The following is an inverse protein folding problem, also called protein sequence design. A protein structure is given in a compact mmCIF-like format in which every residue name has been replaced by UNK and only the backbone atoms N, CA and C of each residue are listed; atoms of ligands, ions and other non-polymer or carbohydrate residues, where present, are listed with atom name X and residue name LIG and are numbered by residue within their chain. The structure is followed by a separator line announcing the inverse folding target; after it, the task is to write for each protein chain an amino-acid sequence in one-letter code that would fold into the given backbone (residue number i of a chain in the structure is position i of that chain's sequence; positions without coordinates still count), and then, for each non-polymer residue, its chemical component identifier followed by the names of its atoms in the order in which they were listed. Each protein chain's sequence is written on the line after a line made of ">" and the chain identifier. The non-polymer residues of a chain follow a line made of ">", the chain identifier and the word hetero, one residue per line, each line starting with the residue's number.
data_IF_499172810906
#
_entry.id   IF_499172810906
#
_cell.length_a   1.000
_cell.length_b   1.000
_cell.length_c   1.000
_cell.angle_alpha   90.00
_cell.angle_beta   90.00
_cell.angle_gamma   90.00
#
_symmetry.space_group_name_H-M   'P 1'
#
loop_
_entity.id
_entity.type
_entity.pdbx_description
1 polymer ?
2 water ?
#
# COMPACT_ATOMS: atom_id res chain seq x y z
N UNK A 2 4.52 -3.63 -17.25
CA UNK A 2 4.00 -4.11 -15.97
C UNK A 2 2.65 -3.55 -15.47
N UNK A 3 2.60 -3.24 -14.18
CA UNK A 3 1.35 -2.72 -13.58
C UNK A 3 0.91 -1.42 -14.28
N UNK A 4 -0.38 -1.29 -14.61
CA UNK A 4 -0.87 -0.11 -15.30
C UNK A 4 -1.23 1.03 -14.38
N UNK A 5 -0.97 2.26 -14.81
CA UNK A 5 -1.37 3.40 -14.02
C UNK A 5 -2.91 3.38 -13.98
N UNK A 6 -3.49 3.85 -12.88
CA UNK A 6 -4.93 3.83 -12.79
C UNK A 6 -5.41 4.19 -11.40
N UNK A 7 -6.72 4.00 -11.22
CA UNK A 7 -7.42 4.41 -9.98
C UNK A 7 -7.89 3.13 -9.33
N UNK A 8 -7.31 2.80 -8.18
CA UNK A 8 -7.55 1.47 -7.61
C UNK A 8 -8.08 1.45 -6.18
N UNK A 9 -8.61 0.28 -5.79
CA UNK A 9 -8.95 -0.01 -4.36
C UNK A 9 -7.90 -1.08 -4.01
N UNK A 10 -7.54 -1.09 -2.73
CA UNK A 10 -6.48 -2.00 -2.28
C UNK A 10 -6.99 -2.74 -1.04
N UNK A 11 -7.41 -3.99 -1.25
CA UNK A 11 -8.02 -4.83 -0.20
C UNK A 11 -6.99 -5.71 0.50
N UNK A 12 -6.90 -5.59 1.80
CA UNK A 12 -5.94 -6.47 2.50
C UNK A 12 -6.43 -7.92 2.44
N UNK A 13 -5.50 -8.84 2.18
CA UNK A 13 -5.85 -10.25 2.14
C UNK A 13 -5.09 -11.04 3.23
N UNK A 14 -5.86 -11.57 4.18
CA UNK A 14 -5.26 -12.46 5.20
C UNK A 14 -5.05 -13.82 4.51
N UNK A 15 -4.18 -14.68 5.08
CA UNK A 15 -3.95 -16.02 4.43
C UNK A 15 -5.27 -16.79 4.31
N UNK A 16 -5.56 -17.31 3.12
CA UNK A 16 -6.81 -18.04 2.91
C UNK A 16 -8.03 -17.19 2.53
N UNK A 17 -7.93 -15.87 2.63
CA UNK A 17 -9.06 -14.97 2.31
C UNK A 17 -9.41 -14.97 0.83
N UNK A 18 -10.70 -15.04 0.50
CA UNK A 18 -11.12 -15.04 -0.90
C UNK A 18 -11.31 -13.60 -1.36
N UNK A 19 -10.52 -13.15 -2.35
CA UNK A 19 -10.62 -11.79 -2.87
C UNK A 19 -12.04 -11.42 -3.23
N UNK A 20 -12.76 -12.36 -3.84
CA UNK A 20 -14.12 -12.01 -4.24
C UNK A 20 -15.18 -12.31 -3.19
N UNK A 21 -14.75 -12.76 -2.01
CA UNK A 21 -15.64 -13.16 -0.91
C UNK A 21 -16.84 -12.25 -0.72
N UNK A 22 -17.88 -12.81 -0.13
CA UNK A 22 -19.10 -12.05 0.06
C UNK A 22 -19.28 -11.67 1.53
N UNK A 23 -18.77 -12.50 2.44
CA UNK A 23 -18.87 -12.17 3.85
C UNK A 23 -18.30 -10.77 3.97
N UNK A 24 -18.99 -9.90 4.72
CA UNK A 24 -18.53 -8.52 4.91
C UNK A 24 -17.30 -8.44 5.82
N UNK A 25 -16.71 -7.26 5.88
CA UNK A 25 -15.58 -7.09 6.74
C UNK A 25 -14.27 -6.80 6.03
N UNK A 26 -14.20 -6.94 4.71
CA UNK A 26 -12.94 -6.67 4.00
C UNK A 26 -12.42 -5.32 4.42
N UNK A 27 -11.11 -5.20 4.61
CA UNK A 27 -10.56 -3.90 5.04
C UNK A 27 -9.70 -3.39 3.88
N UNK A 28 -9.97 -2.15 3.45
CA UNK A 28 -9.24 -1.53 2.35
C UNK A 28 -8.31 -0.42 2.84
N UNK A 29 -7.11 -0.29 2.24
CA UNK A 29 -6.20 0.80 2.69
C UNK A 29 -6.99 2.11 2.49
N UNK A 30 -6.82 3.02 3.43
CA UNK A 30 -7.63 4.25 3.47
C UNK A 30 -6.86 5.50 3.77
N UNK A 31 -7.28 6.61 3.16
CA UNK A 31 -6.66 7.89 3.44
C UNK A 31 -7.52 8.68 4.44
N UNK A 32 -8.48 8.03 5.11
CA UNK A 32 -9.36 8.82 6.03
C UNK A 32 -8.68 9.56 7.16
N UNK A 33 -7.49 9.14 7.58
CA UNK A 33 -6.82 9.85 8.70
C UNK A 33 -6.05 11.07 8.25
N UNK A 34 -5.91 11.24 6.93
CA UNK A 34 -5.29 12.46 6.40
C UNK A 34 -3.79 12.49 6.35
N UNK A 35 -3.25 13.58 5.81
CA UNK A 35 -1.78 13.68 5.66
C UNK A 35 -1.04 13.79 7.01
N UNK A 36 0.23 13.36 6.97
CA UNK A 36 1.18 13.45 8.07
C UNK A 36 1.05 12.43 9.18
N UNK A 37 0.21 11.43 8.96
CA UNK A 37 0.04 10.35 9.92
C UNK A 37 0.02 9.05 9.13
N UNK A 38 0.02 7.89 9.81
CA UNK A 38 0.01 6.63 9.04
C UNK A 38 -1.29 6.37 8.25
N UNK A 39 -1.16 5.61 7.17
CA UNK A 39 -2.30 5.14 6.42
C UNK A 39 -3.03 4.08 7.24
N UNK A 40 -4.36 4.17 7.30
CA UNK A 40 -5.17 3.23 8.06
C UNK A 40 -5.98 2.35 7.07
N UNK A 41 -7.07 1.72 7.53
CA UNK A 41 -7.92 0.91 6.64
C UNK A 41 -9.37 1.00 7.14
N UNK A 42 -10.28 0.70 6.25
CA UNK A 42 -11.74 0.74 6.59
C UNK A 42 -12.47 -0.11 5.60
N UNK A 43 -13.70 -0.47 5.97
CA UNK A 43 -14.49 -1.28 5.05
C UNK A 43 -15.23 -0.38 4.02
N UNK A 44 -15.93 -1.04 3.11
CA UNK A 44 -16.76 -0.30 2.15
C UNK A 44 -17.79 0.52 2.92
N UNK A 45 -18.07 1.71 2.40
CA UNK A 45 -19.11 2.56 3.00
C UNK A 45 -19.30 3.76 2.13
N UNK A 46 -20.43 4.47 2.29
CA UNK A 46 -20.70 5.64 1.45
C UNK A 46 -19.77 6.83 1.66
N UNK A 47 -19.06 6.84 2.80
CA UNK A 47 -18.11 7.94 3.07
C UNK A 47 -16.68 7.40 3.20
N UNK A 48 -16.43 6.27 2.56
CA UNK A 48 -15.06 5.72 2.58
C UNK A 48 -14.13 6.58 1.77
N UNK A 49 -12.81 6.42 2.08
CA UNK A 49 -11.74 7.13 1.31
C UNK A 49 -10.72 6.05 0.98
N UNK A 50 -11.11 5.19 0.05
CA UNK A 50 -10.32 3.98 -0.30
C UNK A 50 -9.88 3.84 -1.75
N UNK A 51 -9.90 4.96 -2.49
CA UNK A 51 -9.43 4.95 -3.89
C UNK A 51 -8.08 5.63 -3.92
N UNK A 52 -7.19 5.09 -4.76
CA UNK A 52 -5.79 5.59 -4.86
C UNK A 52 -5.39 5.68 -6.31
N UNK A 53 -4.71 6.80 -6.63
CA UNK A 53 -4.16 6.94 -7.97
C UNK A 53 -2.74 6.37 -7.95
N UNK A 54 -2.55 5.25 -8.65
CA UNK A 54 -1.22 4.59 -8.70
C UNK A 54 -0.59 4.85 -10.03
N UNK A 55 0.63 5.37 -10.05
CA UNK A 55 1.25 5.75 -11.33
C UNK A 55 2.73 5.40 -11.31
N UNK A 56 3.27 5.02 -12.47
CA UNK A 56 4.70 4.74 -12.55
C UNK A 56 5.44 6.05 -12.26
N UNK A 57 6.60 5.94 -11.63
CA UNK A 57 7.47 7.10 -11.37
C UNK A 57 8.81 6.70 -12.02
N UNK A 58 9.02 7.08 -13.27
CA UNK A 58 10.27 6.66 -13.89
C UNK A 58 11.54 7.16 -13.26
N UNK A 59 11.48 8.33 -12.67
CA UNK A 59 12.66 8.91 -12.06
C UNK A 59 13.14 8.13 -10.83
N UNK A 60 12.26 7.33 -10.24
CA UNK A 60 12.59 6.59 -9.01
C UNK A 60 13.23 5.27 -9.32
N UNK A 61 13.20 4.91 -10.59
CA UNK A 61 13.81 3.69 -10.99
C UNK A 61 12.81 2.85 -11.72
N UNK A 62 13.37 1.73 -12.16
CA UNK A 62 12.63 0.75 -12.87
C UNK A 62 11.58 0.13 -11.95
N UNK A 63 10.43 0.01 -12.56
CA UNK A 63 9.32 -0.69 -11.98
C UNK A 63 8.82 -0.03 -10.73
N UNK A 64 9.10 1.25 -10.53
CA UNK A 64 8.64 1.92 -9.28
C UNK A 64 7.36 2.72 -9.55
N UNK A 65 6.52 2.82 -8.54
CA UNK A 65 5.24 3.53 -8.66
C UNK A 65 5.01 4.40 -7.44
N UNK A 66 4.18 5.42 -7.64
CA UNK A 66 3.68 6.17 -6.50
C UNK A 66 2.20 5.75 -6.27
N UNK A 67 1.76 5.86 -5.01
CA UNK A 67 0.39 5.53 -4.57
C UNK A 67 -0.12 6.77 -3.87
N UNK A 68 -1.06 7.48 -4.53
CA UNK A 68 -1.46 8.79 -4.06
C UNK A 68 -2.94 8.84 -3.72
N UNK A 69 -3.26 9.49 -2.59
CA UNK A 69 -4.67 9.62 -2.16
C UNK A 69 -5.49 10.41 -3.18
N UNK A 70 -6.78 10.20 -3.08
CA UNK A 70 -7.76 10.96 -3.87
C UNK A 70 -8.27 12.09 -2.98
N UNK A 71 -8.35 13.31 -3.53
CA UNK A 71 -8.87 14.41 -2.69
C UNK A 71 -9.88 15.12 -3.61
N UNK A 72 -10.75 15.88 -2.94
CA UNK A 72 -11.68 16.72 -3.72
C UNK A 72 -11.41 18.22 -3.53
N UNK A 73 -10.40 18.56 -2.74
CA UNK A 73 -10.06 19.98 -2.51
C UNK A 73 -8.90 20.47 -3.31
N UNK A 74 -8.29 21.61 -2.91
CA UNK A 74 -7.19 22.16 -3.70
C UNK A 74 -5.81 21.99 -3.00
N UNK A 75 -5.68 20.93 -2.17
CA UNK A 75 -4.41 20.68 -1.47
C UNK A 75 -3.58 19.67 -2.20
N UNK A 76 -2.27 19.71 -2.00
CA UNK A 76 -1.43 18.72 -2.66
C UNK A 76 -1.73 17.33 -2.05
N UNK A 77 -2.02 16.31 -2.90
CA UNK A 77 -2.34 15.01 -2.28
C UNK A 77 -1.14 14.33 -1.69
N UNK A 78 -1.39 13.63 -0.59
CA UNK A 78 -0.33 12.84 0.04
C UNK A 78 -0.13 11.53 -0.69
N UNK A 79 1.03 10.91 -0.42
CA UNK A 79 1.40 9.62 -1.07
C UNK A 79 1.88 8.61 -0.02
N UNK A 80 1.77 7.31 -0.29
CA UNK A 80 2.39 6.32 0.64
C UNK A 80 3.86 6.69 0.70
N UNK A 81 4.39 6.74 1.93
CA UNK A 81 5.77 7.18 2.21
C UNK A 81 6.36 6.33 3.33
N UNK A 82 7.64 5.99 3.27
CA UNK A 82 8.24 5.21 4.39
C UNK A 82 9.70 5.52 4.56
N UNK A 83 10.24 5.09 5.69
CA UNK A 83 11.67 5.21 5.89
C UNK A 83 12.38 4.28 4.88
N UNK A 84 13.46 4.75 4.22
CA UNK A 84 14.17 3.91 3.27
C UNK A 84 15.21 3.08 3.98
N UNK A 85 15.24 3.23 5.31
CA UNK A 85 16.23 2.43 6.08
C UNK A 85 15.62 1.49 7.16
N UNK A 86 14.53 1.91 7.79
CA UNK A 86 13.99 1.12 8.88
C UNK A 86 12.94 0.11 8.43
N UNK A 87 12.81 -0.95 9.22
CA UNK A 87 11.70 -1.92 9.00
C UNK A 87 10.70 -1.85 10.18
N UNK A 88 9.54 -2.50 10.04
CA UNK A 88 8.51 -2.56 11.03
C UNK A 88 8.08 -1.18 11.47
N UNK A 89 7.86 -0.32 10.46
CA UNK A 89 7.45 1.06 10.71
C UNK A 89 6.16 1.27 9.92
N UNK A 90 5.38 2.31 10.27
CA UNK A 90 4.12 2.56 9.53
C UNK A 90 4.44 3.13 8.15
N UNK A 91 3.44 2.97 7.27
CA UNK A 91 3.45 3.67 5.96
C UNK A 91 2.71 4.99 6.23
N UNK A 92 3.36 6.16 5.94
CA UNK A 92 2.77 7.45 6.21
C UNK A 92 2.20 8.05 4.95
N UNK A 93 1.21 8.92 5.11
CA UNK A 93 0.61 9.61 3.95
C UNK A 93 1.24 11.02 3.93
N UNK A 94 2.27 11.18 3.09
CA UNK A 94 3.00 12.44 3.03
C UNK A 94 2.99 13.07 1.66
N UNK A 95 2.84 14.40 1.61
CA UNK A 95 3.02 15.06 0.33
C UNK A 95 4.54 15.15 0.04
N UNK A 96 4.89 15.61 -1.14
CA UNK A 96 6.28 15.60 -1.50
C UNK A 96 7.16 16.51 -0.67
N UNK A 97 6.67 17.65 -0.26
CA UNK A 97 7.52 18.50 0.57
C UNK A 97 7.78 17.83 1.97
N UNK A 98 6.79 17.11 2.52
CA UNK A 98 6.98 16.46 3.83
C UNK A 98 7.91 15.25 3.62
N UNK A 99 7.75 14.53 2.52
CA UNK A 99 8.58 13.36 2.30
C UNK A 99 10.06 13.77 2.11
N UNK A 100 10.29 14.89 1.44
CA UNK A 100 11.63 15.44 1.25
C UNK A 100 12.15 15.87 2.63
N UNK A 101 11.34 16.54 3.45
CA UNK A 101 11.78 16.96 4.80
C UNK A 101 12.20 15.81 5.71
N UNK A 102 11.50 14.67 5.63
CA UNK A 102 11.77 13.56 6.49
C UNK A 102 12.79 12.57 5.90
N UNK A 103 13.07 12.69 4.61
CA UNK A 103 14.03 11.80 3.97
C UNK A 103 13.34 10.48 3.57
N UNK A 104 12.01 10.49 3.56
CA UNK A 104 11.30 9.22 3.25
C UNK A 104 11.17 8.97 1.77
N UNK A 105 11.02 7.71 1.41
CA UNK A 105 10.83 7.34 0.02
C UNK A 105 9.35 7.10 -0.28
N UNK A 106 8.96 7.48 -1.50
CA UNK A 106 7.56 7.32 -1.94
C UNK A 106 7.51 6.39 -3.14
N UNK A 107 8.55 5.58 -3.33
CA UNK A 107 8.66 4.66 -4.49
C UNK A 107 8.32 3.22 -4.09
N UNK A 108 7.39 2.58 -4.79
CA UNK A 108 6.95 1.22 -4.44
C UNK A 108 6.96 0.29 -5.62
N UNK A 109 7.24 -1.00 -5.36
CA UNK A 109 7.08 -2.00 -6.43
C UNK A 109 5.77 -2.71 -6.15
N UNK A 110 5.08 -3.10 -7.22
CA UNK A 110 3.77 -3.74 -7.10
C UNK A 110 3.86 -5.02 -7.93
N UNK A 111 3.94 -6.13 -7.17
CA UNK A 111 4.32 -7.47 -7.67
C UNK A 111 3.25 -8.52 -7.70
N UNK A 112 3.04 -9.14 -8.85
CA UNK A 112 1.99 -10.16 -8.75
C UNK A 112 2.47 -11.34 -7.91
N UNK A 113 1.60 -11.85 -7.06
CA UNK A 113 1.97 -12.97 -6.18
C UNK A 113 2.36 -14.20 -6.98
N UNK A 114 3.34 -14.99 -6.51
CA UNK A 114 3.72 -16.24 -7.20
C UNK A 114 2.39 -16.91 -7.38
N UNK A 115 2.16 -17.46 -8.56
CA UNK A 115 0.76 -17.62 -8.89
C UNK A 115 -0.47 -17.78 -8.02
N UNK A 116 -0.92 -16.57 -7.68
CA UNK A 116 -2.16 -16.33 -6.96
C UNK A 116 -3.13 -15.80 -8.05
N UNK A 117 -4.35 -15.46 -7.66
CA UNK A 117 -5.33 -15.01 -8.65
C UNK A 117 -5.04 -13.66 -9.30
N UNK A 118 -5.67 -13.37 -10.43
CA UNK A 118 -5.42 -12.06 -11.00
C UNK A 118 -5.86 -11.02 -9.99
N UNK A 119 -5.10 -9.95 -9.91
CA UNK A 119 -5.48 -8.90 -8.98
C UNK A 119 -4.70 -9.01 -7.68
N UNK A 120 -4.02 -10.14 -7.46
CA UNK A 120 -3.37 -10.30 -6.14
C UNK A 120 -1.92 -9.91 -6.25
N UNK A 121 -1.51 -8.88 -5.46
CA UNK A 121 -0.18 -8.34 -5.53
C UNK A 121 0.47 -8.16 -4.17
N UNK A 122 1.79 -8.11 -4.21
CA UNK A 122 2.58 -7.68 -3.04
C UNK A 122 2.94 -6.21 -3.29
N UNK A 123 2.93 -5.40 -2.23
CA UNK A 123 3.32 -3.98 -2.35
C UNK A 123 4.65 -3.98 -1.58
N UNK A 124 5.73 -3.81 -2.34
CA UNK A 124 7.12 -4.04 -1.86
C UNK A 124 7.81 -2.77 -1.48
N UNK A 125 8.38 -2.77 -0.27
CA UNK A 125 9.19 -1.65 0.23
C UNK A 125 10.69 -2.01 0.14
N UNK A 126 11.39 -1.81 1.25
CA UNK A 126 12.84 -2.01 1.22
C UNK A 126 13.16 -3.48 1.02
N UNK A 127 14.14 -3.75 0.16
CA UNK A 127 14.64 -5.13 -0.04
C UNK A 127 16.06 -5.21 0.55
N UNK A 128 16.27 -6.19 1.43
CA UNK A 128 17.59 -6.45 1.99
C UNK A 128 17.94 -7.89 1.70
N UNK A 129 19.22 -8.20 1.86
CA UNK A 129 19.61 -9.61 1.70
C UNK A 129 18.99 -10.49 2.81
N UNK A 130 18.13 -11.46 2.41
CA UNK A 130 17.55 -12.33 3.44
C UNK A 130 16.22 -11.86 4.04
N UNK A 131 15.80 -10.59 3.78
CA UNK A 131 14.54 -10.11 4.36
C UNK A 131 14.05 -8.94 3.51
N UNK A 132 12.79 -9.00 3.12
CA UNK A 132 12.23 -7.87 2.34
C UNK A 132 11.05 -7.37 3.16
N UNK A 133 10.82 -6.06 3.08
CA UNK A 133 9.68 -5.44 3.76
C UNK A 133 8.49 -5.40 2.79
N UNK A 134 7.34 -5.86 3.29
CA UNK A 134 6.10 -5.96 2.51
C UNK A 134 5.03 -5.19 3.22
N UNK A 135 4.26 -4.36 2.49
CA UNK A 135 3.18 -3.62 3.19
C UNK A 135 2.14 -4.60 3.67
N UNK A 136 1.65 -4.37 4.91
CA UNK A 136 0.72 -5.30 5.53
C UNK A 136 -0.15 -4.48 6.48
N UNK A 137 -1.11 -5.11 7.17
CA UNK A 137 -1.98 -4.40 8.09
C UNK A 137 -1.80 -4.97 9.50
N UNK A 138 -1.71 -4.08 10.46
CA UNK A 138 -1.63 -4.54 11.87
C UNK A 138 -2.58 -3.63 12.67
N UNK A 139 -2.76 -3.92 13.97
CA UNK A 139 -3.59 -3.03 14.79
C UNK A 139 -2.66 -2.33 15.75
N UNK A 140 -2.74 -1.00 15.81
CA UNK A 140 -1.93 -0.19 16.73
C UNK A 140 -2.88 0.78 17.46
N UNK A 141 -2.91 0.69 18.78
CA UNK A 141 -3.77 1.60 19.57
C UNK A 141 -5.25 1.43 19.23
N UNK A 142 -5.67 0.20 18.99
CA UNK A 142 -7.07 -0.06 18.68
C UNK A 142 -7.54 0.23 17.24
N UNK A 143 -6.59 0.59 16.37
CA UNK A 143 -6.92 0.95 14.99
C UNK A 143 -6.03 0.29 13.92
N UNK A 144 -6.61 0.00 12.75
CA UNK A 144 -5.82 -0.60 11.67
C UNK A 144 -4.70 0.36 11.28
N UNK A 145 -3.55 -0.19 10.85
CA UNK A 145 -2.46 0.69 10.40
C UNK A 145 -1.68 -0.07 9.30
N UNK A 146 -1.45 0.55 8.13
CA UNK A 146 -0.60 -0.07 7.11
C UNK A 146 0.83 0.13 7.55
N UNK A 147 1.64 -0.94 7.45
CA UNK A 147 3.03 -0.83 7.91
C UNK A 147 3.91 -1.79 7.13
N UNK A 148 5.23 -1.68 7.38
CA UNK A 148 6.20 -2.48 6.60
C UNK A 148 6.66 -3.71 7.38
N UNK A 149 6.22 -4.91 6.92
CA UNK A 149 6.60 -6.13 7.66
C UNK A 149 7.78 -6.81 7.04
N UNK A 150 8.79 -7.12 7.87
CA UNK A 150 9.94 -7.82 7.29
C UNK A 150 9.66 -9.33 7.25
N UNK A 151 9.87 -9.94 6.07
CA UNK A 151 9.62 -11.37 5.96
C UNK A 151 10.66 -11.92 5.04
N UNK A 152 11.37 -12.98 5.46
CA UNK A 152 12.40 -13.60 4.63
C UNK A 152 11.68 -14.43 3.56
N UNK A 153 12.26 -14.45 2.36
CA UNK A 153 11.59 -15.17 1.27
C UNK A 153 12.05 -16.60 1.23
N UNK A 154 11.41 -17.38 2.09
CA UNK A 154 11.69 -18.82 2.20
C UNK A 154 10.40 -19.59 2.02
N UNK A 155 10.52 -20.86 1.71
CA UNK A 155 9.29 -21.63 1.51
C UNK A 155 8.34 -21.68 2.70
N UNK A 156 7.06 -21.61 2.33
CA UNK A 156 5.95 -21.75 3.26
C UNK A 156 5.51 -20.58 4.09
N UNK A 157 6.30 -19.52 4.15
CA UNK A 157 5.84 -18.38 4.92
C UNK A 157 4.73 -17.74 4.10
N UNK A 158 3.91 -16.90 4.72
CA UNK A 158 2.86 -16.19 3.93
C UNK A 158 3.37 -14.75 3.75
N UNK A 159 3.65 -14.38 2.50
CA UNK A 159 4.15 -13.04 2.26
C UNK A 159 2.86 -12.18 2.20
N UNK A 160 2.83 -11.01 2.87
CA UNK A 160 1.58 -10.17 2.85
C UNK A 160 1.22 -9.75 1.42
N UNK A 161 -0.08 -9.72 1.15
CA UNK A 161 -0.57 -9.37 -0.19
C UNK A 161 -1.90 -8.65 -0.06
N UNK A 162 -2.29 -8.10 -1.21
CA UNK A 162 -3.53 -7.26 -1.31
C UNK A 162 -4.21 -7.58 -2.61
N UNK A 163 -5.53 -7.31 -2.71
CA UNK A 163 -6.24 -7.54 -3.97
C UNK A 163 -6.45 -6.09 -4.46
N UNK A 164 -5.90 -5.82 -5.62
CA UNK A 164 -5.88 -4.44 -6.14
C UNK A 164 -6.71 -4.49 -7.41
N UNK A 165 -7.83 -3.77 -7.33
CA UNK A 165 -8.82 -3.71 -8.45
C UNK A 165 -8.92 -2.32 -9.02
N UNK A 166 -8.93 -2.22 -10.34
CA UNK A 166 -9.06 -0.89 -10.98
C UNK A 166 -10.51 -0.36 -10.93
N UNK A 167 -10.68 0.81 -11.53
CA UNK A 167 -11.95 1.54 -11.55
C UNK A 167 -13.01 0.83 -12.42
N UNK A 168 -12.56 0.22 -13.53
CA UNK A 168 -13.49 -0.40 -14.47
C UNK A 168 -13.34 -1.86 -14.40
N UNK A 169 -14.42 -2.58 -14.56
CA UNK A 169 -14.37 -4.03 -14.44
C UNK A 169 -13.58 -4.73 -15.55
#
# INVERSE_FOLDING_TARGET
>A
MGFEDGFYTILHLAEGQHPNSKIPGGMYASSKDGKDVPVTAEPLGPQSKIRWWIARDPQAGDDMYTITEFRIDNSIPGQWSRSPVETEVPVYLYDRIKAEETGYTCAWRIQPADHGADGVYHIVGNVRIGSTDWADLREEYGEPQVYMKPVPVIPNVYIPRWFILGYEE
#
